data_IF_503115653288
#
_entry.id   IF_503115653288
#
_cell.length_a   1.000
_cell.length_b   1.000
_cell.length_c   1.000
_cell.angle_alpha   90.00
_cell.angle_beta   90.00
_cell.angle_gamma   90.00
#
_symmetry.space_group_name_H-M   'P 1'
#
loop_
_entity.id
_entity.type
_entity.pdbx_description
1 polymer ?
#
# COMPACT_ATOMS: atom_id res chain seq x y z
N UNK A 1 -1.20 9.35 -24.42
CA UNK A 1 -1.78 8.26 -23.74
C UNK A 1 -3.04 7.96 -24.59
N UNK A 2 -3.25 8.30 -25.51
CA UNK A 2 -4.76 8.22 -26.46
C UNK A 2 -4.13 7.50 -27.57
N UNK A 3 -3.20 6.90 -28.04
CA UNK A 3 -2.52 6.05 -28.91
C UNK A 3 -1.79 4.77 -28.35
N UNK A 4 -2.07 4.37 -27.57
CA UNK A 4 -1.56 2.79 -26.63
C UNK A 4 -2.74 1.77 -26.93
N UNK A 5 -2.51 0.63 -26.84
CA UNK A 5 -3.94 -0.14 -27.04
C UNK A 5 -4.50 -0.41 -25.80
N UNK A 6 -5.43 -1.00 -25.67
CA UNK A 6 -5.68 -1.24 -24.52
C UNK A 6 -4.92 -2.63 -24.21
N UNK A 7 -4.41 -3.01 -22.52
CA UNK A 7 -3.54 -3.44 -22.08
C UNK A 7 -4.75 -4.80 -21.75
N UNK A 8 -4.49 -5.56 -21.47
CA UNK A 8 -5.02 -6.76 -21.13
C UNK A 8 -4.81 -7.08 -19.29
N UNK A 9 -3.70 -6.78 -18.93
CA UNK A 9 -3.33 -6.58 -17.27
C UNK A 9 -2.41 -5.17 -17.41
N UNK A 10 -2.75 -4.66 -16.08
CA UNK A 10 -2.21 -3.28 -15.58
C UNK A 10 -1.81 -3.66 -14.54
N UNK A 11 -0.72 -3.58 -14.15
CA UNK A 11 0.51 -3.67 -12.36
C UNK A 11 0.42 -2.41 -11.95
N UNK A 12 0.27 -2.28 -10.88
CA UNK A 12 0.67 -0.36 -10.22
C UNK A 12 0.82 -0.68 -9.07
N UNK A 13 1.91 -0.07 -8.97
CA UNK A 13 2.58 -0.01 -7.67
C UNK A 13 2.81 1.60 -7.47
N UNK A 14 2.06 2.22 -6.73
CA UNK A 14 2.27 3.79 -6.35
C UNK A 14 2.71 3.50 -5.29
N UNK A 15 3.13 4.87 -5.36
CA UNK A 15 4.15 5.29 -4.14
C UNK A 15 3.55 5.56 -2.46
N UNK A 16 4.31 4.07 -1.51
CA UNK A 16 3.84 4.01 -0.43
C UNK A 16 3.87 5.32 0.81
N UNK A 17 5.08 5.85 0.39
CA UNK A 17 5.42 6.77 1.28
C UNK A 17 4.94 7.50 1.97
N UNK A 18 3.65 7.92 1.10
CA UNK A 18 2.07 8.80 1.71
C UNK A 18 1.21 7.75 3.02
N UNK A 19 1.89 6.73 2.42
CA UNK A 19 0.30 5.74 3.21
C UNK A 19 0.78 4.65 4.42
N UNK A 20 2.39 4.95 4.47
CA UNK A 20 2.94 4.02 5.52
C UNK A 20 2.49 4.43 7.15
N UNK A 21 1.92 3.46 7.53
CA UNK A 21 1.68 4.08 8.86
C UNK A 21 3.00 4.38 9.84
N UNK A 22 4.19 3.17 9.26
CA UNK A 22 5.26 3.92 9.87
C UNK A 22 5.01 5.61 10.22
N UNK A 23 5.49 6.26 8.74
CA UNK A 23 5.11 7.66 8.65
C UNK A 23 4.46 8.37 9.02
N UNK A 24 3.21 8.08 9.81
CA UNK A 24 2.20 8.47 10.33
C UNK A 24 2.07 8.58 11.91
N UNK A 25 3.14 7.68 12.30
CA UNK A 25 3.53 7.86 13.95
C UNK A 25 4.26 9.15 14.20
N UNK A 26 4.15 9.39 15.81
CA UNK A 26 4.92 10.57 15.85
C UNK A 26 5.73 10.78 15.70
N UNK A 27 6.90 11.71 15.18
CA UNK A 27 7.88 12.23 14.63
C UNK A 27 8.16 11.62 13.04
N UNK A 28 7.12 10.78 12.65
CA UNK A 28 6.82 10.52 10.77
C UNK A 28 6.72 11.70 10.14
N UNK A 29 7.34 11.38 9.22
CA UNK A 29 7.19 12.34 8.55
C UNK A 29 5.71 12.72 6.96
N UNK A 30 4.68 11.62 7.47
CA UNK A 30 3.48 11.28 6.41
C UNK A 30 2.80 13.05 7.46
N UNK A 31 2.28 13.58 6.14
CA UNK A 31 1.10 14.70 6.67
C UNK A 31 -0.15 14.08 7.02
N UNK A 32 -0.69 12.74 7.69
CA UNK A 32 -1.20 11.86 8.20
C UNK A 32 -1.02 11.47 9.15
N UNK A 33 -2.15 11.83 10.25
CA UNK A 33 -1.78 11.21 11.51
C UNK A 33 -2.80 10.07 11.84
N UNK A 34 -3.12 9.46 12.91
CA UNK A 34 -3.57 8.23 13.53
C UNK A 34 -3.98 9.19 14.63
N UNK A 35 -5.24 9.43 15.17
CA UNK A 35 -5.96 9.57 16.16
C UNK A 35 -6.58 8.70 16.83
N UNK A 36 -6.85 8.85 17.86
CA UNK A 36 -7.58 7.37 18.91
C UNK A 36 -8.92 8.36 19.00
N UNK A 37 -9.57 7.87 18.82
CA UNK A 37 -11.35 8.34 19.14
C UNK A 37 -11.42 7.66 20.10
N UNK A 38 -12.24 7.94 21.12
CA UNK A 38 -12.64 7.64 22.05
C UNK A 38 -14.50 7.51 22.02
N UNK A 39 -14.95 7.08 21.38
CA UNK A 39 -16.11 6.58 21.34
C UNK A 39 -17.00 6.31 22.16
N UNK A 40 -18.28 6.68 23.13
CA UNK A 40 -18.93 6.06 23.56
C UNK A 40 -20.14 5.76 22.84
N UNK A 41 -20.44 3.58 22.67
CA UNK A 41 -21.32 3.52 21.66
C UNK A 41 -23.56 4.01 22.55
N UNK A 42 -23.83 3.33 21.91
CA UNK A 42 -25.56 3.55 22.68
C UNK A 42 -25.38 2.68 24.39
N UNK A 43 -24.83 1.97 24.26
CA UNK A 43 -24.62 1.15 25.00
C UNK A 43 -24.17 1.56 26.62
N UNK A 44 -23.32 2.96 26.44
CA UNK A 44 -22.31 3.27 27.09
C UNK A 44 -21.35 2.66 27.41
N UNK A 45 -20.79 2.01 26.61
CA UNK A 45 -19.37 0.91 26.43
C UNK A 45 -18.43 2.33 25.30
N UNK A 46 -17.13 2.03 25.99
CA UNK A 46 -16.36 3.17 25.36
C UNK A 46 -15.61 1.78 24.30
N UNK A 47 -16.02 2.79 23.07
CA UNK A 47 -15.29 2.02 22.11
C UNK A 47 -13.88 2.78 21.86
N UNK A 48 -12.75 2.39 21.68
CA UNK A 48 -11.44 2.76 20.85
C UNK A 48 -11.19 2.76 19.51
N UNK A 49 -12.03 3.91 18.92
CA UNK A 49 -11.71 3.57 17.05
C UNK A 49 -10.52 4.48 17.20
N UNK A 50 -10.02 4.11 16.16
CA UNK A 50 -8.81 4.90 15.34
C UNK A 50 -9.40 5.54 14.22
N UNK A 51 -9.13 6.98 13.85
CA UNK A 51 -9.46 7.78 12.98
C UNK A 51 -8.02 8.08 11.94
N UNK A 52 -8.14 8.48 10.49
CA UNK A 52 -6.69 9.12 10.05
C UNK A 52 -7.07 10.52 10.32
N UNK A 53 -6.55 11.58 10.45
CA UNK A 53 -6.50 13.10 9.95
C UNK A 53 -5.55 13.76 9.32
N UNK A 54 -5.42 14.50 8.79
CA UNK A 54 -4.05 15.56 8.41
C UNK A 54 -3.51 16.13 9.47
N UNK A 55 -2.31 16.42 9.87
CA UNK A 55 -1.35 16.84 10.46
C UNK A 55 -1.40 18.72 10.25
N UNK A 56 -1.82 19.48 11.34
CA UNK A 56 -1.87 20.60 10.65
C UNK A 56 -0.33 21.54 11.43
N UNK A 57 -0.50 22.56 11.54
CA UNK A 57 0.97 22.97 11.70
C UNK A 57 1.27 23.12 13.29
N UNK A 58 0.18 22.87 13.99
CA UNK A 58 0.44 22.26 15.54
C UNK A 58 1.56 21.03 15.42
N UNK A 59 0.75 20.08 15.07
CA UNK A 59 0.94 18.72 14.75
C UNK A 59 2.99 18.92 14.21
N UNK A 60 3.23 20.19 13.87
CA UNK A 60 5.08 20.02 13.04
C UNK A 60 5.79 20.93 14.17
N UNK A 61 5.23 21.78 15.10
CA UNK A 61 5.75 22.68 15.88
C UNK A 61 6.98 22.14 16.93
N UNK A 62 7.17 20.47 17.34
CA UNK A 62 7.43 19.70 18.24
C UNK A 62 8.64 18.90 16.93
N UNK A 63 8.49 19.30 15.67
CA UNK A 63 9.16 18.15 14.65
C UNK A 63 9.84 18.53 13.92
N UNK A 64 11.39 18.37 13.58
CA UNK A 64 12.28 18.74 12.47
C UNK A 64 12.06 18.36 11.25
N UNK A 65 10.40 18.46 10.88
CA UNK A 65 10.25 18.08 9.43
C UNK A 65 10.01 19.92 8.69
N UNK A 66 10.05 19.51 7.54
CA UNK A 66 9.88 20.50 6.75
C UNK A 66 8.31 20.54 6.09
N UNK A 67 7.46 21.12 6.98
CA UNK A 67 5.77 20.97 6.54
C UNK A 67 5.67 20.96 4.88
N UNK A 68 6.70 21.19 4.04
CA UNK A 68 6.59 21.62 2.57
C UNK A 68 6.66 19.90 2.04
N UNK A 69 7.61 19.41 2.94
CA UNK A 69 8.70 17.92 1.92
C UNK A 69 7.06 17.15 2.35
N UNK A 70 6.78 16.93 3.65
CA UNK A 70 4.79 16.21 4.07
C UNK A 70 3.84 16.46 3.36
N UNK A 71 3.61 17.81 2.88
CA UNK A 71 2.84 18.32 1.83
C UNK A 71 2.95 17.77 0.70
N UNK A 72 4.07 17.89 0.01
CA UNK A 72 4.04 17.56 -0.84
C UNK A 72 4.50 15.82 -1.36
N UNK A 73 5.20 15.02 -0.27
CA UNK A 73 4.77 13.86 -0.17
C UNK A 73 3.11 13.56 -0.67
N UNK A 74 2.41 13.86 0.06
CA UNK A 74 1.01 13.76 0.02
C UNK A 74 0.59 13.89 -0.95
N UNK A 75 0.89 15.12 -1.54
CA UNK A 75 0.06 15.41 -2.84
C UNK A 75 0.13 14.32 -4.22
N UNK A 76 1.80 14.40 -3.77
CA UNK A 76 2.49 13.30 -5.12
C UNK A 76 1.34 11.88 -4.66
N UNK A 77 1.81 11.16 -3.70
CA UNK A 77 0.92 10.07 -2.86
C UNK A 77 -0.53 10.18 -3.56
N UNK A 78 -1.49 11.14 -3.53
CA UNK A 78 -3.31 10.80 -3.99
C UNK A 78 -2.94 11.45 -5.49
N UNK A 79 -2.07 12.20 -5.85
CA UNK A 79 -2.55 11.94 -7.47
C UNK A 79 -1.74 10.69 -8.33
N UNK A 80 -0.67 10.27 -7.49
CA UNK A 80 -0.62 8.39 -8.11
C UNK A 80 -1.53 7.62 -8.11
N UNK A 81 -2.15 7.30 -6.89
CA UNK A 81 -3.21 6.73 -6.52
C UNK A 81 -4.42 7.17 -7.64
N UNK A 82 -4.66 8.34 -7.52
CA UNK A 82 -6.00 8.71 -8.32
C UNK A 82 -5.64 8.50 -9.98
N UNK A 83 -4.82 9.22 -9.99
CA UNK A 83 -4.31 8.67 -11.32
C UNK A 83 -4.24 6.92 -11.80
N UNK A 84 -3.45 6.37 -11.13
CA UNK A 84 -3.73 4.67 -11.31
C UNK A 84 -4.99 4.34 -11.63
N UNK A 85 -6.32 4.93 -11.01
CA UNK A 85 -7.68 4.34 -11.05
C UNK A 85 -8.43 4.95 -12.04
N UNK A 86 -7.78 6.08 -12.52
CA UNK A 86 -8.32 6.48 -13.89
C UNK A 86 -7.45 6.24 -15.37
N UNK A 87 -6.70 5.63 -14.93
CA UNK A 87 -6.28 4.74 -15.60
C UNK A 87 -6.61 3.46 -15.59
N UNK A 88 -6.71 2.91 -15.10
CA UNK A 88 -8.04 1.61 -14.94
C UNK A 88 -9.04 1.82 -15.25
N UNK A 89 -10.03 2.83 -15.05
CA UNK A 89 -11.40 2.92 -15.26
C UNK A 89 -11.20 3.63 -17.01
N UNK A 90 -10.11 4.44 -17.72
CA UNK A 90 -10.51 4.27 -19.18
C UNK A 90 -9.88 3.12 -20.21
N UNK A 91 -8.76 2.37 -19.49
CA UNK A 91 -8.35 1.14 -20.33
C UNK A 91 -9.55 -0.22 -19.97
N UNK A 92 -10.18 -0.03 -19.12
CA UNK A 92 -10.51 -0.99 -18.13
C UNK A 92 -10.31 -2.36 -18.77
N UNK A 93 -9.22 -3.11 -18.40
CA UNK A 93 -8.03 -3.94 -18.39
C UNK A 93 -9.07 -5.33 -18.14
N UNK A 94 -8.66 -6.26 -18.56
CA UNK A 94 -9.54 -7.14 -18.14
C UNK A 94 -9.28 -7.61 -17.03
N UNK A 95 -7.79 -7.43 -16.72
CA UNK A 95 -6.82 -7.47 -14.84
C UNK A 95 -6.28 -6.47 -14.62
N UNK A 96 -6.62 -5.62 -13.47
CA UNK A 96 -5.67 -4.97 -12.69
C UNK A 96 -4.95 -5.64 -11.10
N UNK A 97 -3.98 -4.94 -10.65
CA UNK A 97 -3.31 -5.47 -9.56
C UNK A 97 -2.57 -4.20 -9.09
N UNK A 98 -3.27 -3.48 -7.81
CA UNK A 98 -2.69 -2.68 -7.02
C UNK A 98 -1.68 -2.74 -6.08
N UNK A 99 -0.36 -3.13 -6.04
CA UNK A 99 0.08 -3.03 -4.71
C UNK A 99 0.75 -2.02 -4.22
N UNK A 100 0.51 -2.56 -3.01
CA UNK A 100 0.86 -1.61 -1.63
C UNK A 100 1.15 -2.51 0.03
N UNK A 101 1.96 -1.48 0.83
CA UNK A 101 1.92 -2.65 1.83
C UNK A 101 0.39 -2.87 2.39
N UNK A 102 0.59 -4.03 3.10
CA UNK A 102 -1.17 -4.35 3.68
C UNK A 102 -2.18 -3.27 4.50
N UNK A 103 -0.98 -2.71 5.39
CA UNK A 103 -1.65 -1.95 6.27
C UNK A 103 -1.70 -0.55 6.13
N UNK A 104 -1.10 -0.19 5.21
CA UNK A 104 -1.14 0.72 4.34
C UNK A 104 -2.52 1.40 4.38
N UNK A 105 -2.47 3.02 4.47
CA UNK A 105 -4.12 4.10 4.81
C UNK A 105 -4.51 4.33 3.06
N UNK A 106 -3.62 3.63 2.16
CA UNK A 106 -3.97 4.06 0.69
C UNK A 106 -5.30 3.34 0.69
N UNK A 107 -5.13 2.30 1.24
CA UNK A 107 -6.73 1.55 1.04
C UNK A 107 -8.08 1.95 1.43
N UNK A 108 -7.81 2.62 2.64
CA UNK A 108 -9.11 3.42 3.46
C UNK A 108 -9.45 4.42 2.48
N UNK A 109 -8.43 5.19 1.86
CA UNK A 109 -8.40 6.26 1.13
C UNK A 109 -9.06 6.06 -0.38
N UNK A 110 -8.76 4.76 -1.00
CA UNK A 110 -9.23 4.62 -2.26
C UNK A 110 -10.97 4.19 -2.19
N UNK A 111 -11.16 3.52 -0.51
CA UNK A 111 -12.27 3.27 -0.61
C UNK A 111 -12.94 4.08 -0.26
N UNK A 112 -13.31 4.95 0.90
CA UNK A 112 -14.08 5.77 1.55
C UNK A 112 -13.50 7.64 1.09
N UNK A 113 -12.51 8.00 0.38
CA UNK A 113 -12.48 9.45 -0.12
C UNK A 113 -12.55 9.32 -1.99
N UNK A 114 -11.98 8.16 -2.16
CA UNK A 114 -12.12 8.40 -3.72
C UNK A 114 -13.57 7.19 -4.34
N UNK A 115 -14.05 6.24 -3.57
CA UNK A 115 -15.24 5.71 -3.57
C UNK A 115 -14.67 4.79 -4.85
N UNK A 116 -13.60 4.23 -4.83
CA UNK A 116 -13.14 3.15 -5.97
C UNK A 116 -13.34 2.27 -5.19
N UNK A 117 -14.51 0.98 -5.89
CA UNK A 117 -14.57 -0.72 -5.57
C UNK A 117 -13.57 -1.23 -5.79
N UNK A 118 -13.11 -2.44 -4.88
CA UNK A 118 -11.63 -3.64 -5.32
C UNK A 118 -12.37 -4.61 -5.02
N UNK A 119 -12.73 -5.37 -5.77
CA UNK A 119 -13.37 -6.54 -5.11
C UNK A 119 -12.58 -7.41 -4.22
N UNK A 120 -11.13 -7.99 -4.98
CA UNK A 120 -10.05 -8.79 -3.63
C UNK A 120 -9.10 -8.15 -3.53
N UNK A 121 -8.72 -8.07 -2.17
CA UNK A 121 -7.68 -7.77 -1.30
C UNK A 121 -6.65 -9.32 -0.90
N UNK A 122 -6.08 -9.59 -2.05
CA UNK A 122 -5.14 -10.59 -2.16
C UNK A 122 -3.47 -10.20 -0.85
N UNK A 123 -3.77 -10.59 -0.17
CA UNK A 123 -2.74 -10.57 1.12
C UNK A 123 -1.56 -11.43 0.79
N UNK A 124 -0.07 -11.06 1.18
CA UNK A 124 1.00 -11.86 1.08
C UNK A 124 1.97 -11.39 2.04
N UNK A 125 2.79 -12.12 2.34
CA UNK A 125 3.97 -11.83 2.60
C UNK A 125 5.14 -12.27 2.08
N UNK A 126 6.45 -11.66 2.08
CA UNK A 126 6.97 -11.90 0.89
C UNK A 126 7.95 -12.98 1.18
N UNK A 127 8.07 -13.36 2.57
CA UNK A 127 9.03 -14.54 2.82
C UNK A 127 7.98 -15.73 2.50
N UNK A 128 7.33 -15.74 2.08
CA UNK A 128 6.20 -16.92 1.32
C UNK A 128 7.04 -16.99 -0.46
N UNK A 129 7.59 -16.51 -0.96
CA UNK A 129 8.04 -16.18 -1.68
C UNK A 129 10.36 -16.21 -1.70
N UNK A 130 10.56 -16.80 -0.99
CA UNK A 130 12.01 -17.47 -0.74
C UNK A 130 12.96 -15.77 -0.68
N UNK A 131 11.81 -14.53 0.10
CA UNK A 131 12.28 -13.71 0.14
C UNK A 131 12.81 -13.27 1.68
N UNK A 132 13.56 -12.99 1.97
CA UNK A 132 14.56 -12.42 3.48
C UNK A 132 13.79 -11.98 4.57
N UNK A 133 12.96 -11.51 4.03
CA UNK A 133 11.92 -10.45 4.89
C UNK A 133 10.51 -10.11 4.65
N UNK A 134 9.50 -10.49 6.02
CA UNK A 134 8.17 -10.58 6.03
C UNK A 134 7.78 -9.25 5.56
N UNK A 135 7.53 -8.99 4.58
CA UNK A 135 6.73 -7.76 4.38
C UNK A 135 5.22 -7.88 3.92
N UNK A 136 4.59 -7.96 5.02
CA UNK A 136 2.96 -7.88 4.72
C UNK A 136 2.43 -6.74 3.29
N UNK A 137 1.89 -7.57 2.53
CA UNK A 137 1.58 -6.72 1.26
C UNK A 137 0.12 -6.85 0.68
N UNK A 138 -0.16 -6.45 0.26
CA UNK A 138 -2.04 -6.62 -0.74
C UNK A 138 -1.70 -6.05 -2.14
N UNK A 139 -2.07 -7.18 -2.58
CA UNK A 139 -2.42 -6.95 -4.37
C UNK A 139 -3.27 -6.69 -4.29
N UNK A 140 -4.20 -5.76 -4.29
CA UNK A 140 -5.81 -5.19 -5.19
C UNK A 140 -6.45 -5.62 -5.94
N UNK A 141 -6.92 -6.29 -6.40
CA UNK A 141 -6.99 -6.65 -7.75
C UNK A 141 -8.55 -7.06 -8.02
N UNK A 142 -9.01 -7.20 -9.39
CA UNK A 142 -10.71 -7.42 -9.86
C UNK A 142 -10.96 -9.17 -9.93
N UNK A 143 -9.76 -9.78 -9.73
CA UNK A 143 -9.13 -11.41 -9.60
C UNK A 143 -8.95 -11.75 -8.17
N UNK A 144 -9.16 -13.09 -7.77
CA UNK A 144 -8.96 -13.83 -6.79
C UNK A 144 -7.59 -14.55 -6.76
N UNK A 145 -6.17 -13.95 -6.88
CA UNK A 145 -4.93 -14.31 -7.17
C UNK A 145 -4.56 -15.46 -6.36
N UNK A 146 -5.45 -16.02 -5.33
CA UNK A 146 -4.82 -16.65 -4.19
C UNK A 146 -3.41 -16.92 -4.19
N UNK A 147 -2.42 -15.91 -3.83
CA UNK A 147 -1.27 -15.55 -3.38
C UNK A 147 -1.26 -16.64 -2.55
N UNK A 148 0.11 -17.31 -1.73
CA UNK A 148 0.24 -17.82 -0.68
C UNK A 148 0.59 -16.84 0.11
N UNK A 149 -0.07 -17.01 1.76
CA UNK A 149 -0.52 -15.82 3.19
C UNK A 149 0.27 -17.09 4.40
N UNK A 150 0.41 -17.68 4.31
CA UNK A 150 0.92 -17.89 5.54
C UNK A 150 1.76 -17.62 6.60
N UNK A 151 1.53 -17.37 7.97
CA UNK A 151 2.44 -16.76 8.48
C UNK A 151 3.42 -17.37 9.13
N UNK A 152 4.36 -17.17 8.01
CA UNK A 152 6.12 -17.70 8.84
C UNK A 152 6.76 -17.11 9.19
N UNK A 153 7.12 -17.48 10.26
CA UNK A 153 8.15 -16.44 11.32
C UNK A 153 9.14 -16.13 10.52
N UNK A 154 9.90 -15.33 10.59
CA UNK A 154 11.19 -14.58 10.07
C UNK A 154 12.20 -15.34 10.79
N UNK A 155 12.98 -15.80 10.56
CA UNK A 155 14.43 -15.98 10.79
C UNK A 155 15.33 -15.24 11.24
N UNK A 156 15.62 -14.02 10.04
CA UNK A 156 16.16 -12.91 10.01
C UNK A 156 15.80 -12.03 10.16
N UNK A 157 16.13 -11.07 11.28
CA UNK A 157 15.95 -9.60 11.10
C UNK A 157 16.33 -9.51 10.56
N UNK A 158 15.62 -8.18 9.84
CA UNK A 158 16.09 -7.14 8.28
C UNK A 158 17.62 -6.26 9.07
N UNK A 159 18.06 -5.90 10.49
CA UNK A 159 19.09 -5.61 10.33
C UNK A 159 20.53 -6.37 10.41
N UNK A 160 19.99 -7.91 10.34
CA UNK A 160 21.56 -8.06 10.23
C UNK A 160 21.51 -9.15 9.30
N UNK A 161 21.03 -8.46 8.02
CA UNK A 161 21.32 -8.25 6.57
C UNK A 161 22.46 -7.36 6.38
N UNK A 162 23.69 -8.01 6.28
CA UNK A 162 25.05 -7.01 5.73
C UNK A 162 24.57 -6.26 4.72
N UNK A 163 23.60 -5.35 4.33
CA UNK A 163 23.13 -4.72 3.25
C UNK A 163 23.41 -3.17 3.72
N UNK A 164 24.00 -2.34 2.95
CA UNK A 164 24.43 -1.14 3.12
C UNK A 164 24.28 -0.15 2.07
N UNK A 165 23.38 1.27 2.96
CA UNK A 165 23.14 2.41 1.52
C UNK A 165 21.53 2.14 0.61
N UNK A 166 22.32 2.52 -0.67
CA UNK A 166 21.21 2.20 -1.75
C UNK A 166 20.24 0.90 -1.77
N UNK A 167 21.22 0.01 -1.56
CA UNK A 167 21.01 -1.48 -1.57
C UNK A 167 20.14 -2.06 -0.63
N UNK A 168 19.92 -1.38 0.56
CA UNK A 168 19.15 -1.33 1.41
C UNK A 168 17.77 -0.81 1.22
N UNK A 169 17.72 0.09 0.70
CA UNK A 169 16.22 0.87 0.68
C UNK A 169 16.05 -0.19 -1.01
N UNK A 170 16.82 -0.80 -1.56
CA UNK A 170 15.96 -1.75 -2.53
C UNK A 170 15.81 -2.93 -2.72
N UNK A 171 16.27 -3.38 -1.33
CA UNK A 171 16.07 -4.62 -0.84
C UNK A 171 14.54 -4.65 -0.05
N UNK A 172 14.17 -3.16 0.54
CA UNK A 172 12.54 -3.16 0.98
C UNK A 172 11.74 -2.85 0.38
N UNK A 173 12.05 -2.00 -0.80
CA UNK A 173 11.11 -1.80 -1.66
C UNK A 173 10.53 -2.96 -2.57
N UNK A 174 11.80 -3.60 -3.32
CA UNK A 174 11.79 -4.64 -4.40
C UNK A 174 10.66 -5.75 -4.07
N UNK A 175 9.37 -6.21 -5.20
CA UNK A 175 8.68 -7.35 -5.02
C UNK A 175 10.06 -8.50 -5.54
N UNK A 176 9.78 -9.73 -4.83
CA UNK A 176 10.11 -10.39 -4.89
C UNK A 176 9.78 -11.00 -6.08
N UNK A 177 11.25 -11.56 -6.71
CA UNK A 177 10.64 -12.46 -8.45
C UNK A 177 9.63 -12.99 -8.37
N UNK A 178 9.44 -14.52 -7.74
CA UNK A 178 8.83 -15.50 -7.53
C UNK A 178 7.34 -15.31 -7.13
N UNK A 179 7.12 -14.25 -6.32
CA UNK A 179 5.85 -13.28 -6.10
C UNK A 179 5.23 -13.20 -7.26
N UNK A 180 6.03 -12.28 -7.91
CA UNK A 180 6.21 -11.63 -9.70
C UNK A 180 5.66 -12.63 -10.34
N UNK A 181 6.34 -14.03 -10.64
CA UNK A 181 5.91 -14.66 -11.43
C UNK A 181 4.66 -15.46 -11.66
N UNK A 182 4.35 -15.91 -10.01
CA UNK A 182 2.89 -16.57 -9.51
C UNK A 182 1.82 -15.65 -9.70
N UNK A 183 2.34 -14.19 -10.02
CA UNK A 183 0.73 -13.50 -9.60
C UNK A 183 0.94 -13.23 -11.07
N UNK A 184 1.48 -13.41 -12.64
CA UNK A 184 1.83 -13.18 -13.60
C UNK A 184 1.26 -14.59 -14.25
N UNK A 185 1.25 -15.97 -13.95
CA UNK A 185 0.76 -17.13 -14.17
C UNK A 185 -0.51 -17.16 -14.05
N UNK A 186 -1.28 -16.11 -12.51
CA UNK A 186 -2.51 -16.43 -12.17
C UNK A 186 -3.40 -15.64 -13.19
N UNK A 187 -2.62 -14.63 -13.83
CA UNK A 187 -3.27 -13.46 -14.40
C UNK A 187 -3.35 -14.19 -15.55
N UNK A 188 -2.42 -14.81 -16.35
CA UNK A 188 -2.16 -15.84 -18.01
C UNK A 188 -3.18 -16.82 -17.84
N UNK A 189 -4.02 -17.86 -16.23
CA UNK A 189 -4.61 -18.82 -16.05
C UNK A 189 -6.10 -17.87 -16.33
N UNK A 190 -6.35 -16.64 -15.98
CA UNK A 190 -7.31 -16.12 -15.99
C UNK A 190 -7.97 -15.29 -17.19
N UNK A 191 -6.75 -14.61 -17.81
CA UNK A 191 -7.13 -14.23 -19.62
C UNK A 191 -7.84 -15.32 -20.68
N UNK A 192 -6.61 -16.89 -20.14
CA UNK A 192 -7.29 -17.72 -21.05
C UNK A 192 -8.72 -18.76 -20.68
N UNK A 193 -9.26 -18.45 -20.33
CA UNK A 193 -10.29 -18.65 -20.03
C UNK A 193 -11.75 -17.61 -20.61
#
# INVERSE_FOLDING_TARGET
MDKLDRPDVILASPPCESWSVASAMKGGNACWKQEKDMTVNLFGEYEQGSKFTIRNHIDYENYQFKYDKSFLTRINGEMCIYNTLKIIERYKPKIFVIENPAYGRIWEYIKNVIGFHIPYENLTYYNNYDYPIKKPTKFASNIDLKLLKDDIKNTIKFNKLNITGVNRYNVRSSIPLELVKDILRRCDQYIKW
#
